data_IF_487261025460
#
_entry.id   IF_487261025460
#
_cell.length_a   1.000
_cell.length_b   1.000
_cell.length_c   1.000
_cell.angle_alpha   90.00
_cell.angle_beta   90.00
_cell.angle_gamma   90.00
#
_symmetry.space_group_name_H-M   'P 1'
#
loop_
_entity.id
_entity.type
_entity.pdbx_description
1 polymer ?
#
# COMPACT_ATOMS: atom_id res chain seq x y z
N UNK A 1 10.94 -2.93 8.79
CA UNK A 1 10.11 -3.40 8.39
C UNK A 1 8.75 -2.64 8.04
N UNK A 2 8.04 -2.16 8.92
CA UNK A 2 6.57 -1.84 8.69
C UNK A 2 6.92 -0.33 8.75
N UNK A 3 7.41 0.19 9.07
CA UNK A 3 7.67 2.21 8.13
C UNK A 3 8.08 1.74 6.93
N UNK A 4 9.42 0.58 6.31
CA UNK A 4 9.67 0.64 5.22
C UNK A 4 8.57 0.58 4.29
N UNK A 5 7.46 -0.39 4.55
CA UNK A 5 6.79 -0.76 3.90
C UNK A 5 5.57 0.52 3.57
N UNK A 6 5.08 1.11 4.59
CA UNK A 6 4.70 2.37 4.61
C UNK A 6 5.07 3.54 3.79
N UNK A 7 6.51 3.50 3.97
CA UNK A 7 7.02 4.62 3.05
C UNK A 7 7.56 4.36 1.58
N UNK A 8 7.39 2.65 1.50
CA UNK A 8 7.37 2.86 -0.13
C UNK A 8 5.98 2.72 -0.41
N UNK A 9 5.11 2.46 0.13
CA UNK A 9 3.41 2.45 -0.47
C UNK A 9 3.37 4.04 -0.82
N UNK A 10 3.76 4.90 0.31
CA UNK A 10 3.51 6.61 -0.11
C UNK A 10 4.73 6.82 -1.20
N UNK A 11 5.78 6.68 -1.37
CA UNK A 11 7.12 7.45 -2.51
C UNK A 11 5.90 6.88 -3.53
N UNK A 12 5.23 5.58 -4.32
CA UNK A 12 4.85 5.18 -5.10
C UNK A 12 3.44 5.85 -5.81
N UNK A 13 3.04 6.34 -4.47
CA UNK A 13 1.23 6.74 -4.26
C UNK A 13 1.54 8.47 -4.70
N UNK A 14 2.99 8.93 -3.92
CA UNK A 14 3.43 10.34 -4.51
C UNK A 14 3.58 9.93 -6.08
N UNK A 15 4.70 9.63 -6.59
CA UNK A 15 5.32 9.30 -7.72
C UNK A 15 3.80 9.07 -8.98
N UNK A 16 3.23 8.63 -8.54
CA UNK A 16 1.68 8.79 -9.34
C UNK A 16 0.99 9.18 -9.62
N UNK A 17 1.44 10.47 -8.70
CA UNK A 17 0.10 11.70 -8.43
C UNK A 17 -1.17 11.20 -7.51
N UNK A 18 -0.99 9.81 -7.13
CA UNK A 18 -1.78 9.34 -5.92
C UNK A 18 -3.11 8.54 -6.89
N UNK A 19 -2.92 8.91 -8.04
CA UNK A 19 -3.48 8.06 -9.67
C UNK A 19 -4.01 6.65 -9.51
N UNK A 20 -2.62 6.15 -8.97
CA UNK A 20 -2.45 4.38 -8.73
C UNK A 20 -2.43 3.64 -7.73
N UNK A 21 -2.81 2.86 -7.37
CA UNK A 21 -2.84 1.91 -6.34
C UNK A 21 -1.33 1.25 -6.56
N UNK A 22 -0.45 0.23 -5.70
CA UNK A 22 0.21 -0.45 -5.97
C UNK A 22 -0.19 -1.66 -6.01
N UNK A 23 0.26 -2.88 -5.99
CA UNK A 23 0.33 -4.31 -6.04
C UNK A 23 1.09 -4.76 -4.92
N UNK A 24 0.50 -6.13 -4.39
CA UNK A 24 1.35 -6.76 -3.27
C UNK A 24 3.00 -7.23 -4.09
N UNK A 25 2.65 -7.58 -5.55
CA UNK A 25 4.04 -8.36 -5.85
C UNK A 25 4.68 -7.20 -6.30
N UNK A 26 4.00 -5.92 -6.60
CA UNK A 26 5.51 -4.69 -7.15
C UNK A 26 5.86 -4.00 -5.42
N UNK A 27 5.21 -4.64 -4.23
CA UNK A 27 5.64 -4.36 -2.89
C UNK A 27 6.73 -5.19 -2.45
N UNK A 28 6.38 -6.29 -2.85
CA UNK A 28 7.31 -7.69 -2.82
C UNK A 28 8.79 -7.59 -3.68
N UNK A 29 8.44 -7.06 -4.76
CA UNK A 29 9.42 -7.17 -5.66
C UNK A 29 10.79 -5.52 -5.38
N UNK A 30 10.01 -5.00 -4.84
CA UNK A 30 10.82 -3.78 -4.24
C UNK A 30 11.25 -3.43 -3.05
N UNK A 31 10.79 -4.20 -1.86
CA UNK A 31 11.08 -4.34 -0.62
C UNK A 31 12.30 -5.81 -0.26
N UNK A 32 11.90 -6.49 -1.52
CA UNK A 32 12.68 -7.88 -1.47
C UNK A 32 12.33 -8.72 -0.43
N UNK A 33 10.81 -8.68 0.07
CA UNK A 33 10.62 -9.70 1.18
C UNK A 33 9.58 -10.79 0.80
N UNK A 34 8.92 -11.86 1.53
CA UNK A 34 8.41 -12.59 0.99
C UNK A 34 6.77 -12.27 1.12
N UNK A 35 5.76 -12.29 -0.08
CA UNK A 35 4.56 -12.00 0.34
C UNK A 35 4.26 -12.27 1.80
N UNK A 36 4.41 -13.57 2.79
CA UNK A 36 4.27 -14.24 4.22
C UNK A 36 4.05 -13.39 4.87
N UNK A 37 5.39 -12.34 5.19
CA UNK A 37 5.60 -11.31 5.67
C UNK A 37 5.32 -9.88 5.48
N UNK A 38 4.49 -9.97 4.08
CA UNK A 38 4.55 -8.53 4.03
C UNK A 38 3.11 -7.91 4.26
N UNK A 39 2.47 -9.39 3.91
CA UNK A 39 0.36 -9.40 4.12
C UNK A 39 0.34 -8.53 5.65
N UNK A 40 0.99 -9.56 6.71
CA UNK A 40 0.90 -8.89 7.90
C UNK A 40 0.72 -7.65 8.11
N UNK A 41 1.51 -6.64 7.80
CA UNK A 41 2.21 -5.67 7.57
C UNK A 41 0.75 -4.49 7.29
N UNK A 42 0.29 -4.68 5.64
CA UNK A 42 -0.33 -4.23 5.25
C UNK A 42 -2.08 -4.86 6.23
N UNK A 43 -2.00 -5.72 6.71
CA UNK A 43 -3.54 -5.90 7.48
C UNK A 43 -3.22 -4.66 8.48
N UNK A 44 -1.86 -4.28 9.03
CA UNK A 44 -2.02 -3.57 10.23
C UNK A 44 -2.16 -2.17 9.64
N UNK A 45 -1.76 -2.10 8.50
CA UNK A 45 -1.42 -0.33 8.12
C UNK A 45 -2.91 -0.47 7.17
N UNK A 46 -4.03 -1.60 7.21
CA UNK A 46 -5.30 -1.38 6.91
C UNK A 46 -6.16 -0.93 7.85
N UNK A 47 -6.02 -1.85 9.25
CA UNK A 47 -6.40 -1.60 10.54
C UNK A 47 -6.58 -0.52 10.65
N UNK A 48 -4.83 0.25 11.01
CA UNK A 48 -4.74 1.51 10.95
C UNK A 48 -5.37 2.54 10.40
N UNK A 49 -5.78 2.29 9.62
CA UNK A 49 -6.53 3.18 7.99
C UNK A 49 -5.49 4.07 7.86
N UNK A 50 -4.31 3.79 7.24
CA UNK A 50 -3.14 4.28 6.51
C UNK A 50 -3.16 3.77 5.26
N UNK A 51 -3.85 2.66 5.07
CA UNK A 51 -3.93 2.18 3.72
C UNK A 51 -5.06 1.86 3.07
N UNK A 52 -5.99 1.72 1.88
CA UNK A 52 -7.41 1.26 1.50
C UNK A 52 -6.60 -0.15 0.30
N UNK A 53 -7.31 -0.98 0.63
CA UNK A 53 -7.30 -1.93 -0.61
C UNK A 53 -8.83 -2.24 -1.53
N UNK A 54 -8.29 -1.57 -2.78
CA UNK A 54 -9.40 -1.83 -3.62
C UNK A 54 -9.13 -3.13 -5.15
N UNK A 55 -10.52 -3.59 -5.21
CA UNK A 55 -10.76 -4.65 -6.05
C UNK A 55 -10.34 -3.89 -8.16
N UNK A 56 -8.74 -4.54 -8.30
CA UNK A 56 -8.72 -3.90 -9.90
C UNK A 56 -9.10 -4.85 -10.98
N UNK A 57 -8.85 -4.61 -11.72
CA UNK A 57 -9.36 -5.70 -13.28
C UNK A 57 -7.98 -6.85 -12.85
N UNK A 58 -6.79 -6.48 -12.35
CA UNK A 58 -5.90 -7.35 -12.08
C UNK A 58 -5.48 -7.59 -10.71
N UNK A 59 -6.69 -7.72 -10.14
CA UNK A 59 -6.15 -8.08 -8.52
C UNK A 59 -5.84 -6.90 -7.20
N UNK A 60 -5.90 -7.07 -6.12
CA UNK A 60 -6.12 -5.93 -5.30
C UNK A 60 -5.05 -5.15 -5.51
N UNK A 61 -5.28 -3.68 -5.36
CA UNK A 61 -4.43 -2.57 -5.60
C UNK A 61 -4.92 -1.74 -4.15
N UNK A 62 -3.66 -1.77 -3.51
CA UNK A 62 -3.37 -0.90 -2.17
C UNK A 62 -3.12 0.84 -2.36
N UNK A 63 -3.96 1.53 -1.57
CA UNK A 63 -3.40 2.78 -2.34
C UNK A 63 -3.49 3.86 -0.37
N UNK A 64 -2.71 4.58 -0.78
CA UNK A 64 -2.64 5.37 0.59
C UNK A 64 -4.28 5.69 0.84
N UNK A 65 -4.25 5.91 2.15
CA UNK A 65 -5.67 6.34 2.73
C UNK A 65 -5.38 8.03 3.09
N UNK A 66 -5.42 9.21 1.84
CA UNK A 66 -5.79 10.54 1.64
C UNK A 66 -6.53 10.46 2.74
N UNK A 67 -5.84 10.92 4.00
CA UNK A 67 -7.32 11.62 5.32
C UNK A 67 -8.04 12.46 4.63
N UNK A 68 -9.43 12.20 4.05
CA UNK A 68 -10.39 13.32 4.16
C UNK A 68 -10.32 14.33 4.22
N UNK A 69 -9.65 15.54 3.59
CA UNK A 69 -9.82 16.94 3.89
C UNK A 69 -11.15 17.36 3.88
N UNK A 70 -12.31 16.39 4.51
CA UNK A 70 -13.29 17.35 4.25
C UNK A 70 -14.19 17.05 5.85
N UNK A 71 -13.63 17.66 6.82
CA UNK A 71 -14.16 18.01 8.01
C UNK A 71 -14.19 19.68 8.22
#
# INVERSE_FOLDING_TARGET
>A
MYLEVKNTITKLQIESNNSCGTTLLNLVSIIKISQTEIIPILNLLHKEKHISVRKGINGNLIFLKTYDKNN
#
